data_IF_085496545315
#
_entry.id   IF_085496545315
#
_cell.length_a   1.000
_cell.length_b   1.000
_cell.length_c   1.000
_cell.angle_alpha   90.00
_cell.angle_beta   90.00
_cell.angle_gamma   90.00
#
_symmetry.space_group_name_H-M   'P 1'
#
loop_
_entity.id
_entity.type
_entity.pdbx_description
1 polymer ?
#
# COMPACT_ATOMS: atom_id res chain seq x y z
N UNK A 1 18.49 27.59 -15.71
CA UNK A 1 18.77 28.06 -14.23
C UNK A 1 17.54 29.36 -14.60
N UNK A 2 16.53 29.91 -15.82
CA UNK A 2 15.50 30.54 -15.26
C UNK A 2 14.72 29.68 -14.32
N UNK A 3 14.52 28.67 -14.23
CA UNK A 3 13.34 28.28 -13.13
C UNK A 3 13.84 28.52 -11.62
N UNK A 4 14.84 28.61 -11.36
CA UNK A 4 15.79 29.06 -10.07
C UNK A 4 15.22 30.06 -9.33
N UNK A 5 14.74 31.02 -10.02
CA UNK A 5 13.98 32.26 -9.59
C UNK A 5 12.14 32.65 -9.32
N UNK A 6 11.79 31.29 -9.22
CA UNK A 6 10.56 31.29 -8.94
C UNK A 6 10.28 30.53 -7.52
N UNK A 7 9.51 31.62 -6.63
CA UNK A 7 9.52 30.97 -5.42
C UNK A 7 8.58 29.27 -5.37
N UNK A 8 9.78 28.50 -4.49
CA UNK A 8 8.72 27.09 -4.18
C UNK A 8 9.37 26.16 -5.31
N UNK A 9 10.01 26.64 -6.32
CA UNK A 9 10.35 25.77 -7.58
C UNK A 9 12.05 25.25 -7.32
N UNK A 10 12.27 23.83 -7.48
CA UNK A 10 13.51 22.90 -6.85
C UNK A 10 13.85 22.35 -8.33
N UNK A 11 14.47 23.18 -9.39
CA UNK A 11 14.72 22.75 -10.25
C UNK A 11 15.92 21.29 -10.40
N UNK A 12 15.50 19.99 -10.91
CA UNK A 12 16.07 19.10 -11.02
C UNK A 12 16.84 18.70 -12.73
N UNK A 13 17.33 18.78 -13.27
CA UNK A 13 17.59 17.80 -14.56
C UNK A 13 17.21 16.55 -14.63
N UNK A 14 17.09 16.35 -15.72
CA UNK A 14 16.54 14.86 -15.78
C UNK A 14 16.86 14.57 -17.34
N UNK A 15 16.48 13.32 -17.82
CA UNK A 15 16.91 12.68 -18.83
C UNK A 15 15.25 13.02 -19.68
N UNK A 16 14.91 13.49 -20.84
CA UNK A 16 13.98 14.20 -21.85
C UNK A 16 13.38 12.30 -21.85
N UNK A 17 11.74 12.21 -21.32
CA UNK A 17 11.02 11.05 -21.45
C UNK A 17 10.68 11.46 -22.80
N UNK A 18 10.52 9.90 -23.63
CA UNK A 18 9.78 9.93 -25.06
C UNK A 18 7.98 9.72 -24.86
N UNK A 19 7.62 9.13 -23.55
CA UNK A 19 6.11 9.03 -23.27
C UNK A 19 6.04 9.55 -22.17
N UNK A 20 4.29 9.53 -21.80
CA UNK A 20 3.77 10.23 -20.88
C UNK A 20 3.67 9.30 -19.49
N UNK A 21 3.47 8.21 -19.85
CA UNK A 21 3.81 7.48 -18.93
C UNK A 21 5.29 7.14 -18.33
N UNK A 22 5.95 7.66 -19.19
CA UNK A 22 7.99 7.27 -18.95
C UNK A 22 8.01 8.78 -17.66
N UNK A 23 7.39 9.61 -18.12
CA UNK A 23 7.17 11.20 -17.39
C UNK A 23 6.63 11.04 -16.37
N UNK A 24 5.66 10.28 -15.82
CA UNK A 24 5.24 10.32 -14.74
C UNK A 24 6.02 9.08 -13.63
N UNK A 25 6.86 7.85 -14.10
CA UNK A 25 7.60 7.79 -13.11
C UNK A 25 8.53 8.37 -13.10
N UNK A 26 9.23 8.93 -14.22
CA UNK A 26 10.52 9.86 -14.16
C UNK A 26 10.39 10.86 -12.83
N UNK A 27 9.07 11.51 -12.89
CA UNK A 27 8.70 12.19 -12.28
C UNK A 27 8.47 11.98 -9.99
N UNK A 28 8.38 10.47 -10.37
CA UNK A 28 7.64 9.93 -8.59
C UNK A 28 9.27 9.74 -8.21
N UNK A 29 9.80 9.01 -9.28
CA UNK A 29 11.19 8.51 -8.88
C UNK A 29 12.47 9.91 -8.30
N UNK A 30 12.21 10.84 -9.50
CA UNK A 30 13.13 12.12 -8.84
C UNK A 30 12.26 12.78 -7.57
N UNK A 31 11.37 12.40 -7.65
CA UNK A 31 10.52 13.24 -5.90
C UNK A 31 11.07 12.15 -4.98
N UNK A 32 11.13 11.31 -4.93
CA UNK A 32 11.74 10.31 -4.11
C UNK A 32 13.35 10.46 -3.88
N UNK A 33 14.20 10.88 -4.95
CA UNK A 33 15.83 10.99 -5.22
C UNK A 33 16.16 11.95 -4.56
N UNK A 34 15.39 12.84 -4.45
CA UNK A 34 15.61 14.26 -4.29
C UNK A 34 15.09 14.13 -2.55
N UNK A 35 14.64 13.75 -2.17
CA UNK A 35 14.07 13.56 -0.39
C UNK A 35 12.77 14.19 -0.60
N UNK A 36 12.01 14.45 -1.23
CA UNK A 36 11.08 15.60 -1.29
C UNK A 36 9.28 15.00 -1.25
N UNK A 37 9.32 13.42 -1.19
CA UNK A 37 8.68 12.42 -1.23
C UNK A 37 9.14 10.88 -0.12
N UNK A 38 8.36 10.67 0.36
CA UNK A 38 8.95 9.27 0.97
C UNK A 38 7.87 7.74 0.62
N UNK A 39 8.14 6.91 0.96
CA UNK A 39 6.86 6.29 0.96
C UNK A 39 5.57 6.16 1.71
N UNK A 40 4.52 5.87 1.45
CA UNK A 40 3.03 6.68 2.00
C UNK A 40 2.81 7.87 1.74
N UNK A 41 3.69 8.92 0.76
CA UNK A 41 3.20 9.99 0.73
C UNK A 41 2.36 10.50 -0.84
N UNK A 42 1.61 11.20 -0.91
CA UNK A 42 0.89 11.32 -2.33
C UNK A 42 1.58 12.76 -2.85
N UNK A 43 1.88 12.14 -3.95
CA UNK A 43 2.86 13.56 -5.10
C UNK A 43 1.49 13.93 -6.08
N UNK A 44 1.61 15.37 -6.88
CA UNK A 44 0.57 15.32 -7.56
C UNK A 44 1.58 15.71 -8.88
N UNK A 45 1.40 15.35 -10.10
CA UNK A 45 2.14 15.72 -11.05
C UNK A 45 1.32 16.53 -11.67
N UNK A 46 2.42 17.70 -12.22
CA UNK A 46 1.50 18.43 -13.84
C UNK A 46 2.57 18.64 -14.85
N UNK A 47 1.94 18.48 -16.02
CA UNK A 47 3.06 18.33 -16.67
C UNK A 47 2.06 19.28 -18.13
N UNK A 48 2.47 19.19 -19.63
CA UNK A 48 1.81 19.62 -20.84
C UNK A 48 2.48 17.88 -21.35
N UNK A 49 1.36 17.68 -22.34
CA UNK A 49 1.22 16.85 -23.53
C UNK A 49 0.89 16.94 -24.42
N UNK A 50 1.85 16.63 -25.61
CA UNK A 50 2.43 16.09 -26.31
C UNK A 50 3.91 15.81 -25.28
N UNK A 51 4.52 15.44 -24.83
CA UNK A 51 5.93 15.30 -23.95
C UNK A 51 6.78 15.64 -25.22
N UNK A 52 7.58 16.60 -24.37
CA UNK A 52 8.70 17.01 -25.53
C UNK A 52 8.10 18.20 -26.54
N UNK A 53 6.89 18.66 -26.60
CA UNK A 53 6.34 19.72 -27.16
C UNK A 53 6.40 21.08 -26.05
N UNK A 54 6.65 22.28 -27.07
CA UNK A 54 6.44 23.53 -26.14
C UNK A 54 5.28 23.49 -26.17
N UNK A 55 4.65 23.52 -24.69
CA UNK A 55 3.14 24.29 -25.12
C UNK A 55 2.66 24.87 -23.57
N UNK A 56 1.44 24.46 -23.55
CA UNK A 56 1.17 24.77 -21.59
C UNK A 56 0.49 23.06 -21.00
N UNK A 57 0.21 23.56 -19.73
CA UNK A 57 0.28 22.35 -19.28
C UNK A 57 -1.20 22.15 -18.73
N UNK A 58 -1.61 21.17 -19.32
CA UNK A 58 -3.04 20.43 -19.50
C UNK A 58 -3.28 19.11 -18.48
N UNK A 59 -2.29 18.66 -18.35
CA UNK A 59 -2.28 17.05 -16.95
C UNK A 59 -1.96 17.20 -16.09
N UNK A 60 -2.66 16.65 -15.14
CA UNK A 60 -2.40 16.40 -13.93
C UNK A 60 -2.80 15.37 -13.15
N UNK A 61 -2.28 14.26 -12.46
CA UNK A 61 -2.39 12.68 -11.80
C UNK A 61 -1.53 13.11 -10.47
N UNK A 62 -2.85 12.49 -9.67
CA UNK A 62 -2.50 12.26 -8.32
C UNK A 62 -1.55 10.95 -8.11
N UNK A 63 -0.55 10.67 -7.51
CA UNK A 63 -0.08 9.66 -7.35
C UNK A 63 0.28 9.45 -5.71
N UNK A 64 0.44 7.93 -5.48
CA UNK A 64 0.75 7.68 -4.39
C UNK A 64 2.36 7.10 -4.68
N UNK A 65 3.32 7.67 -3.97
CA UNK A 65 4.75 7.15 -3.75
C UNK A 65 4.58 6.00 -2.49
N UNK A 66 5.12 5.00 -3.04
CA UNK A 66 4.60 3.41 -2.20
C UNK A 66 5.18 2.16 -3.19
N UNK A 67 5.11 1.26 -2.58
CA UNK A 67 5.58 0.04 -2.57
C UNK A 67 4.25 -0.50 -2.45
N UNK A 68 3.46 -0.81 -3.78
CA UNK A 68 2.42 -1.70 -3.58
C UNK A 68 2.75 -3.21 -3.11
N UNK A 69 2.58 -3.86 -1.82
CA UNK A 69 3.18 -5.17 -1.81
C UNK A 69 2.81 -6.14 -2.06
N UNK A 70 1.55 -5.80 -2.11
CA UNK A 70 0.45 -6.98 -2.97
C UNK A 70 -0.65 -6.90 -2.92
N UNK A 71 -1.40 -7.45 -4.28
CA UNK A 71 -2.66 -7.04 -4.57
C UNK A 71 -2.94 -8.36 -4.70
N UNK A 72 -4.29 -8.17 -3.67
CA UNK A 72 -5.40 -9.62 -3.71
C UNK A 72 -7.21 -9.20 -3.22
N UNK A 73 -7.63 -10.45 -3.09
CA UNK A 73 -8.99 -10.71 -2.80
C UNK A 73 -9.55 -9.52 -1.62
N UNK A 74 -10.19 -8.29 -1.98
CA UNK A 74 -10.37 -7.72 -0.24
C UNK A 74 -11.90 -7.49 0.15
N UNK A 75 -11.90 -7.88 1.49
CA UNK A 75 -13.52 -7.91 1.78
C UNK A 75 -13.57 -6.57 3.30
N UNK A 76 -14.79 -6.15 3.10
CA UNK A 76 -14.55 -4.66 3.60
C UNK A 76 -14.45 -3.59 2.83
N UNK A 77 -14.63 -2.23 3.73
CA UNK A 77 -14.64 -1.10 3.23
C UNK A 77 -13.73 -0.29 3.80
N UNK A 78 -13.04 -0.65 4.74
CA UNK A 78 -11.92 0.19 5.48
C UNK A 78 -10.07 0.14 5.17
N UNK A 79 -10.18 0.85 5.07
CA UNK A 79 -8.53 0.89 5.24
C UNK A 79 -7.73 1.10 6.80
N UNK A 80 -6.77 0.23 6.80
CA UNK A 80 -6.00 0.09 8.07
C UNK A 80 -4.13 0.31 7.74
N UNK A 81 -3.92 0.98 9.09
CA UNK A 81 -2.66 1.32 9.01
C UNK A 81 -2.18 0.63 10.38
N UNK A 82 -1.13 -0.71 10.18
CA UNK A 82 -0.76 -1.13 11.08
C UNK A 82 0.60 -1.59 11.29
N UNK A 83 1.11 -2.56 11.99
CA UNK A 83 2.20 -3.27 12.26
C UNK A 83 1.88 -4.90 11.86
N UNK A 84 2.51 -5.46 10.27
CA UNK A 84 2.03 -6.76 10.14
C UNK A 84 3.04 -7.21 11.30
N UNK A 85 1.98 -8.90 11.55
CA UNK A 85 2.65 -9.92 12.59
C UNK A 85 2.23 -10.67 11.58
N UNK A 86 3.43 -11.99 11.62
CA UNK A 86 3.37 -13.02 10.51
C UNK A 86 3.61 -14.38 11.44
N UNK A 87 2.80 -15.29 10.68
CA UNK A 87 2.93 -16.28 11.75
C UNK A 87 2.28 -17.36 10.52
N UNK A 88 2.28 -18.65 11.15
CA UNK A 88 2.63 -20.15 9.96
C UNK A 88 2.05 -20.76 11.19
N UNK A 89 1.46 -20.72 12.36
CA UNK A 89 0.73 -21.64 13.25
C UNK A 89 -0.33 -20.64 14.30
N UNK A 90 -1.19 -21.32 14.77
CA UNK A 90 -2.49 -20.59 15.33
C UNK A 90 -1.33 -20.49 16.72
N UNK A 91 -0.77 -20.84 17.67
CA UNK A 91 0.52 -20.75 18.76
C UNK A 91 1.12 -19.62 18.26
N UNK A 92 1.75 -19.34 17.02
CA UNK A 92 2.58 -18.26 16.73
C UNK A 92 2.28 -17.32 16.99
N UNK A 93 0.98 -17.27 16.24
CA UNK A 93 -0.38 -15.95 15.94
C UNK A 93 -0.89 -15.42 17.03
N UNK A 94 -0.85 -16.43 18.21
CA UNK A 94 -1.61 -15.80 19.45
C UNK A 94 -0.26 -15.46 20.52
N UNK A 95 1.07 -15.94 20.28
CA UNK A 95 2.20 -15.33 20.98
C UNK A 95 2.42 -14.54 20.74
N UNK A 96 2.29 -14.12 19.35
CA UNK A 96 3.32 -12.76 18.78
C UNK A 96 2.26 -11.51 18.86
N UNK A 97 0.76 -11.59 18.91
CA UNK A 97 -0.54 -11.31 18.62
C UNK A 97 -0.15 -9.99 19.79
N UNK A 98 -0.57 -8.85 19.07
CA UNK A 98 -0.24 -7.41 20.16
C UNK A 98 -1.50 -6.63 19.48
N UNK A 99 -2.12 -5.95 19.77
CA UNK A 99 -3.54 -4.85 20.22
C UNK A 99 -3.39 -4.32 18.83
N UNK A 100 -4.38 -4.20 17.64
CA UNK A 100 -4.47 -3.56 17.02
C UNK A 100 -3.38 -3.73 15.47
N UNK A 101 -2.93 -4.76 15.36
CA UNK A 101 -1.96 -5.42 14.87
C UNK A 101 -2.52 -5.73 13.64
N UNK A 102 -1.68 -5.73 12.41
CA UNK A 102 -2.52 -6.56 11.08
C UNK A 102 -1.76 -8.06 11.00
N UNK A 103 -2.18 -9.33 10.96
CA UNK A 103 -2.56 -10.39 11.04
C UNK A 103 -1.84 -10.78 9.43
N UNK A 104 -0.69 -11.94 9.36
CA UNK A 104 -0.07 -12.10 7.87
C UNK A 104 -0.30 -13.88 8.36
N UNK A 105 -1.03 -14.52 7.40
CA UNK A 105 -1.14 -15.65 7.43
C UNK A 105 -1.44 -16.58 6.61
N UNK A 106 -0.85 -17.64 6.41
CA UNK A 106 -0.88 -18.58 5.28
C UNK A 106 -2.48 -19.26 5.17
N UNK A 107 -3.33 -19.23 6.32
CA UNK A 107 -4.73 -20.16 6.15
C UNK A 107 -4.99 -19.70 7.58
N UNK A 108 -6.39 -19.65 7.97
CA UNK A 108 -7.23 -19.54 9.34
C UNK A 108 -8.22 -20.36 9.38
N UNK A 109 -8.02 -20.88 10.73
CA UNK A 109 -9.66 -21.89 11.10
C UNK A 109 -9.65 -21.01 12.71
N UNK A 110 -10.26 -21.90 13.72
CA UNK A 110 -11.31 -21.46 14.84
C UNK A 110 -9.57 -21.21 15.92
N UNK A 111 -8.67 -21.88 15.99
CA UNK A 111 -7.81 -21.18 16.63
C UNK A 111 -7.19 -20.27 16.64
N UNK A 112 -7.42 -19.82 15.21
CA UNK A 112 -6.38 -18.10 15.74
C UNK A 112 -7.54 -17.47 15.70
N UNK A 113 -8.77 -17.48 16.41
CA UNK A 113 -9.81 -16.54 16.82
C UNK A 113 -9.18 -15.87 18.47
N UNK A 114 -8.22 -15.96 19.14
CA UNK A 114 -7.47 -15.41 19.83
C UNK A 114 -6.66 -14.12 19.57
N UNK A 115 -5.94 -14.60 18.61
CA UNK A 115 -4.87 -13.77 17.33
C UNK A 115 -5.70 -12.60 17.31
N UNK A 116 -7.31 -12.87 16.15
CA UNK A 116 -7.87 -12.07 14.88
C UNK A 116 -8.44 -11.22 15.97
N UNK A 117 -9.28 -11.78 17.05
CA UNK A 117 -9.83 -10.53 18.16
C UNK A 117 -9.12 -9.35 18.71
N UNK A 118 -7.82 -9.35 18.30
CA UNK A 118 -6.58 -8.56 18.92
C UNK A 118 -6.11 -7.48 17.65
N UNK A 119 -6.49 -7.95 16.54
CA UNK A 119 -6.05 -7.81 15.18
C UNK A 119 -6.96 -6.49 14.82
N UNK A 120 -6.66 -5.46 14.23
CA UNK A 120 -7.14 -4.43 13.12
C UNK A 120 -7.56 -4.81 11.99
N UNK A 121 -6.77 -5.98 11.07
CA UNK A 121 -7.35 -6.18 10.08
C UNK A 121 -6.17 -7.87 9.82
N UNK A 122 -6.80 -8.51 8.43
CA UNK A 122 -6.59 -9.85 8.47
C UNK A 122 -5.97 -10.20 7.33
N UNK A 123 -4.41 -10.78 6.82
CA UNK A 123 -4.26 -10.76 5.78
C UNK A 123 -4.06 -12.70 5.28
N UNK A 124 -4.48 -13.34 4.13
CA UNK A 124 -4.46 -14.54 4.29
C UNK A 124 -4.54 -14.49 2.74
N UNK A 125 -3.21 -16.17 2.55
CA UNK A 125 -2.16 -15.99 1.57
C UNK A 125 -3.79 -17.38 0.96
N UNK A 126 -4.16 -18.19 1.70
CA UNK A 126 -4.83 -19.06 0.89
C UNK A 126 -6.46 -19.28 1.57
N UNK A 127 -7.56 -19.19 0.47
CA UNK A 127 -8.76 -18.55 0.57
C UNK A 127 -9.65 -18.07 -0.80
N UNK A 128 -11.10 -17.67 -0.03
CA UNK A 128 -11.70 -16.85 -1.03
C UNK A 128 -12.91 -15.90 -0.31
N UNK A 129 -13.95 -15.65 -0.99
CA UNK A 129 -14.79 -14.92 -0.63
C UNK A 129 -16.12 -15.47 0.65
N UNK A 130 -15.33 -16.89 0.41
CA UNK A 130 -16.30 -17.85 1.57
C UNK A 130 -15.73 -18.64 2.14
N UNK A 131 -14.52 -18.07 2.67
CA UNK A 131 -13.24 -18.92 3.61
C UNK A 131 -13.76 -18.49 4.89
N UNK A 132 -12.78 -19.23 5.98
CA UNK A 132 -13.14 -18.80 7.35
C UNK A 132 -12.79 -17.24 7.86
N UNK A 133 -11.41 -17.02 7.17
CA UNK A 133 -11.06 -15.71 7.52
C UNK A 133 -12.14 -14.48 6.88
N UNK A 134 -12.97 -14.92 5.74
CA UNK A 134 -13.92 -13.98 4.81
C UNK A 134 -15.53 -13.93 5.56
N UNK A 135 -15.25 -14.85 6.27
CA UNK A 135 -16.63 -15.26 6.98
C UNK A 135 -16.38 -14.29 8.01
N UNK A 136 -15.50 -14.65 8.79
CA UNK A 136 -14.80 -14.18 10.21
C UNK A 136 -14.44 -12.26 9.90
N UNK A 137 -13.73 -12.02 9.01
CA UNK A 137 -13.85 -10.65 8.59
C UNK A 137 -14.92 -10.04 8.57
N UNK A 138 -16.40 -10.73 8.07
CA UNK A 138 -17.10 -9.71 7.98
C UNK A 138 -18.20 -9.95 9.45
N UNK A 139 -18.12 -11.01 9.98
CA UNK A 139 -18.72 -10.84 11.07
C UNK A 139 -18.17 -10.09 12.62
N UNK A 140 -17.02 -10.07 12.18
CA UNK A 140 -15.95 -8.81 13.60
C UNK A 140 -15.70 -7.53 12.64
N UNK A 141 -16.46 -7.12 11.62
CA UNK A 141 -16.36 -5.74 11.10
C UNK A 141 -15.00 -5.23 10.56
N UNK A 142 -14.24 -6.51 10.38
CA UNK A 142 -12.12 -6.30 10.18
C UNK A 142 -12.24 -6.11 8.75
N UNK A 143 -11.19 -5.40 8.48
CA UNK A 143 -10.79 -5.58 7.14
C UNK A 143 -10.17 -6.59 6.63
N UNK A 144 -10.82 -7.26 5.96
CA UNK A 144 -9.84 -8.98 5.29
C UNK A 144 -9.40 -9.00 3.62
N UNK A 145 -8.07 -9.50 3.49
CA UNK A 145 -7.74 -9.37 2.11
C UNK A 145 -7.43 -11.23 2.32
N UNK A 146 -7.97 -11.78 1.26
CA UNK A 146 -7.96 -13.28 0.94
C UNK A 146 -7.51 -13.67 -0.40
N UNK A 147 -6.43 -14.74 -0.45
CA UNK A 147 -6.02 -15.05 -1.83
C UNK A 147 -4.59 -13.99 -2.13
N UNK A 148 -3.86 -13.59 -0.86
CA UNK A 148 -2.45 -12.87 -0.90
C UNK A 148 -1.57 -13.85 -1.21
N UNK A 149 -1.60 -14.00 -1.84
CA UNK A 149 -0.13 -15.43 -2.34
C UNK A 149 1.04 -14.68 -2.11
N UNK A 150 1.63 -15.42 -1.61
CA UNK A 150 2.97 -15.11 -0.99
C UNK A 150 2.72 -13.73 -0.12
N UNK A 151 2.35 -13.40 0.60
CA UNK A 151 2.06 -12.20 1.90
C UNK A 151 2.81 -12.31 3.11
N UNK A 152 3.13 -13.72 3.52
CA UNK A 152 4.11 -14.29 4.67
C UNK A 152 5.82 -13.70 3.95
N UNK A 153 5.80 -14.19 2.83
CA UNK A 153 7.15 -13.94 2.33
C UNK A 153 7.49 -12.29 1.68
N UNK A 154 6.29 -11.47 1.40
CA UNK A 154 6.63 -10.27 0.64
C UNK A 154 6.68 -9.28 1.96
N UNK A 155 5.75 -9.64 2.82
CA UNK A 155 5.90 -8.70 4.27
C UNK A 155 6.52 -9.09 5.15
N UNK A 156 7.43 -8.05 5.53
CA UNK A 156 8.08 -8.33 7.00
C UNK A 156 7.69 -8.45 8.48
N UNK A 157 8.04 -9.22 9.19
CA UNK A 157 7.31 -9.17 10.56
C UNK A 157 7.65 -7.60 11.12
N UNK A 158 6.64 -7.57 11.80
CA UNK A 158 7.06 -5.96 12.42
C UNK A 158 7.07 -4.60 11.83
N UNK A 159 6.84 -4.75 10.27
CA UNK A 159 7.00 -3.63 9.06
C UNK A 159 5.38 -3.03 9.19
N UNK A 160 5.93 -1.78 9.39
CA UNK A 160 4.78 -0.80 8.78
C UNK A 160 3.89 -0.97 7.80
N UNK A 161 2.54 -1.28 7.40
CA UNK A 161 2.03 -0.86 6.11
C UNK A 161 0.55 -0.43 6.52
N UNK A 162 0.39 -0.46 5.07
CA UNK A 162 -1.89 0.06 5.02
C UNK A 162 -2.49 -1.12 3.94
N UNK A 163 -3.55 -1.86 4.85
CA UNK A 163 -4.11 -2.51 3.89
C UNK A 163 -5.16 -1.72 3.37
N UNK A 164 -5.63 -1.59 2.10
CA UNK A 164 -7.10 -1.29 1.83
C UNK A 164 -7.71 -2.51 1.48
N UNK A 165 -8.87 -2.78 2.24
CA UNK A 165 -9.56 -3.89 2.45
C UNK A 165 -10.80 -3.50 0.80
N UNK A 166 -10.96 -2.08 0.40
CA UNK A 166 -11.96 -1.88 -0.87
C UNK A 166 -11.02 -2.34 -1.84
N UNK A 167 -9.37 -1.94 -1.89
CA UNK A 167 -9.46 -2.17 -3.33
C UNK A 167 -8.21 -3.38 -3.57
N UNK A 168 -8.42 -4.35 -2.23
CA UNK A 168 -8.03 -5.47 -2.02
C UNK A 168 -6.21 -5.58 -2.03
N UNK A 169 -5.47 -4.09 -2.07
CA UNK A 169 -4.02 -3.54 -2.09
C UNK A 169 -3.56 -3.72 -0.48
N UNK A 170 -2.10 -4.08 -0.35
CA UNK A 170 -1.66 -3.77 0.99
C UNK A 170 -0.20 -2.96 0.19
N UNK A 171 -0.22 -1.71 0.80
CA UNK A 171 1.12 -0.41 0.71
C UNK A 171 1.86 -0.83 1.71
N UNK A 172 3.04 -0.40 1.44
CA UNK A 172 4.23 -0.73 2.38
C UNK A 172 4.38 0.79 3.25
N UNK A 173 4.09 1.22 4.25
CA UNK A 173 4.36 1.93 5.18
C UNK A 173 2.94 2.59 5.64
N UNK A 174 2.84 3.85 5.91
CA UNK A 174 1.47 4.64 6.38
C UNK A 174 1.18 5.46 5.35
N UNK A 175 0.05 5.05 4.89
CA UNK A 175 -0.67 6.10 3.88
C UNK A 175 -2.13 6.50 4.29
N UNK A 176 -2.41 7.86 4.11
CA UNK A 176 -3.22 8.72 4.44
C UNK A 176 -4.33 8.51 3.47
N UNK A 177 -3.92 8.13 2.42
CA UNK A 177 -4.49 8.77 0.76
C UNK A 177 -5.50 7.84 0.27
N UNK A 178 -6.57 6.93 1.29
CA UNK A 178 -7.24 5.57 0.67
C UNK A 178 -8.45 5.60 1.36
#
# INVERSE_FOLDING_TARGET
RGLMLNWGVYPTVAQKPTTTDEMFELASKQAVDLGFAKEGDLILITAGVPVGERGTTNVMKIQLIGSKLLEAQGIGEKSVVANAVIAHSAEEAIAKAKDGMILVVPTTDKEYMPAIEKAAALIVEDGGLTSHAAVVGIAKDLPVIVGAKDATATIKDGELITLDSRRGIVYRGETTAI
#
